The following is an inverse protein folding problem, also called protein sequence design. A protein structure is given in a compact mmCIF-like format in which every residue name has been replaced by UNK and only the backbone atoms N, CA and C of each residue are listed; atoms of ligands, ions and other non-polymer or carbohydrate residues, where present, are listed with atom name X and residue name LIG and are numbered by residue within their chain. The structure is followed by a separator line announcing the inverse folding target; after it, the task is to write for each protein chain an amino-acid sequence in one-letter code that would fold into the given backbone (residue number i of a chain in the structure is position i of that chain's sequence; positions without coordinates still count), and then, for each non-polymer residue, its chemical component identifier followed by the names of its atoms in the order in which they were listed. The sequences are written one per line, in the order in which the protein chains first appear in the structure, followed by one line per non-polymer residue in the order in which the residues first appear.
data_IF_312612699193
#
_entry.id   IF_312612699193
#
_cell.length_a   1.000
_cell.length_b   1.000
_cell.length_c   1.000
_cell.angle_alpha   90.00
_cell.angle_beta   90.00
_cell.angle_gamma   90.00
#
_symmetry.space_group_name_H-M   'P 1'
#
loop_
_entity.id
_entity.type
_entity.pdbx_description
1 polymer ?
#
# COMPACT_ATOMS: atom_id res chain seq x y z
N UNK A 1 12.10 7.08 -4.07
CA UNK A 1 11.04 6.44 -2.70
C UNK A 1 11.31 7.26 -1.44
N UNK A 2 9.82 6.95 -1.19
CA UNK A 2 9.86 7.42 -0.25
C UNK A 2 8.98 7.11 0.77
N UNK A 3 9.35 7.42 2.17
CA UNK A 3 8.94 6.82 3.13
C UNK A 3 7.71 7.92 4.55
N UNK A 4 6.82 7.16 4.30
CA UNK A 4 5.77 8.06 4.80
C UNK A 4 4.96 7.37 6.19
N UNK A 5 4.50 8.01 7.06
CA UNK A 5 4.03 7.53 8.36
C UNK A 5 2.26 7.23 7.85
N UNK A 6 2.22 7.83 6.92
CA UNK A 6 0.51 7.90 6.47
C UNK A 6 -0.09 6.10 7.14
N UNK A 7 -0.88 5.78 7.45
CA UNK A 7 -1.38 5.11 8.30
C UNK A 7 -2.88 4.62 7.97
N UNK A 8 -3.58 5.99 8.31
CA UNK A 8 -5.49 6.43 7.87
C UNK A 8 -5.31 6.58 6.51
N UNK A 9 -6.90 6.40 5.97
CA UNK A 9 -7.49 6.58 5.21
C UNK A 9 -7.04 8.03 4.45
N UNK A 10 -7.08 9.24 5.57
CA UNK A 10 -6.88 10.60 4.83
C UNK A 10 -5.59 10.49 4.74
N UNK A 11 -5.06 10.10 5.62
CA UNK A 11 -3.03 10.42 5.62
C UNK A 11 -2.89 9.73 3.99
N UNK A 12 -3.25 8.80 3.64
CA UNK A 12 -2.99 7.71 2.18
C UNK A 12 -3.37 8.85 1.32
N UNK A 13 -4.53 9.45 1.05
CA UNK A 13 -4.83 10.00 0.61
C UNK A 13 -3.95 11.48 0.21
N UNK A 14 -3.73 12.37 1.55
CA UNK A 14 -2.92 13.06 0.94
C UNK A 14 -1.50 13.21 0.61
N UNK A 15 -0.69 11.69 0.86
CA UNK A 15 0.61 11.55 0.49
C UNK A 15 -0.01 11.41 -0.50
N UNK A 16 -0.56 10.63 -1.19
CA UNK A 16 -0.81 9.77 -2.91
C UNK A 16 -1.69 11.14 -3.69
N UNK A 17 -2.09 12.09 -3.13
CA UNK A 17 -2.49 13.28 -4.31
C UNK A 17 -1.60 13.51 -4.56
N UNK A 18 -0.82 14.23 -3.62
CA UNK A 18 0.93 14.99 -3.60
C UNK A 18 1.66 14.06 -4.47
N UNK A 19 1.85 12.89 -4.50
CA UNK A 19 2.85 12.15 -5.13
C UNK A 19 2.24 12.13 -6.83
N UNK A 20 0.71 12.24 -6.82
CA UNK A 20 0.49 11.75 -8.04
C UNK A 20 0.27 13.17 -8.56
N UNK A 21 0.62 14.38 -8.40
CA UNK A 21 0.61 15.70 -8.48
C UNK A 21 2.41 15.69 -9.29
N UNK A 22 3.51 14.88 -8.54
CA UNK A 22 4.39 15.07 -8.99
C UNK A 22 5.10 13.41 -10.12
N UNK A 23 3.91 12.68 -9.89
CA UNK A 23 4.45 11.66 -10.70
C UNK A 23 4.39 12.41 -12.30
N UNK A 24 5.41 12.11 -13.01
CA UNK A 24 5.71 12.14 -14.44
C UNK A 24 4.36 11.32 -15.72
N UNK A 25 4.39 11.54 -16.58
CA UNK A 25 3.76 10.63 -18.05
C UNK A 25 4.86 9.61 -17.54
N UNK A 26 4.28 8.63 -17.82
CA UNK A 26 5.13 6.49 -18.44
C UNK A 26 5.38 6.92 -17.18
N UNK A 27 5.23 6.85 -15.97
CA UNK A 27 6.04 6.12 -14.45
C UNK A 27 4.61 5.86 -13.53
N UNK A 28 4.81 4.76 -12.99
CA UNK A 28 4.36 4.43 -12.38
C UNK A 28 4.34 4.82 -10.48
N UNK A 29 3.54 4.97 -9.76
CA UNK A 29 3.00 5.13 -8.64
C UNK A 29 2.97 3.81 -8.19
N UNK A 30 4.27 3.24 -7.24
CA UNK A 30 4.18 1.95 -6.74
C UNK A 30 3.84 2.20 -5.11
N UNK A 31 2.82 1.63 -4.42
CA UNK A 31 2.64 1.75 -3.32
C UNK A 31 2.81 0.14 -2.33
N UNK A 32 3.48 0.86 -1.14
CA UNK A 32 3.64 -0.73 -0.11
C UNK A 32 2.88 -0.10 1.07
N UNK A 33 1.98 -1.02 1.58
CA UNK A 33 1.67 -0.48 2.69
C UNK A 33 1.04 -1.72 3.37
N UNK A 34 0.78 -1.67 4.49
CA UNK A 34 0.62 -2.50 5.48
C UNK A 34 -0.99 -1.77 6.35
N UNK A 35 -1.41 -3.00 7.46
CA UNK A 35 -2.08 -2.07 8.97
C UNK A 35 -1.87 -2.79 9.76
N UNK A 36 -1.92 -2.12 11.17
CA UNK A 36 -1.62 -2.55 12.03
C UNK A 36 -2.72 -3.30 13.02
N UNK A 37 -2.44 -4.30 14.05
CA UNK A 37 -3.47 -5.04 14.90
C UNK A 37 -3.80 -4.95 15.85
N UNK A 38 -5.16 -4.69 16.68
CA UNK A 38 -5.09 -4.48 17.59
C UNK A 38 -5.99 -2.69 17.80
N UNK A 39 -6.46 -2.03 16.57
CA UNK A 39 -6.44 -1.03 16.29
C UNK A 39 -7.55 -0.54 15.19
N UNK A 40 -8.52 0.53 15.25
CA UNK A 40 -9.51 0.65 14.35
C UNK A 40 -9.42 -0.40 12.58
N UNK A 41 -10.40 -1.32 12.70
CA UNK A 41 -10.71 -2.04 11.79
C UNK A 41 -11.26 -1.34 10.72
N UNK A 42 -12.49 -0.90 11.10
CA UNK A 42 -13.50 0.01 10.08
C UNK A 42 -12.42 0.40 8.58
N UNK A 43 -11.31 1.01 9.14
CA UNK A 43 -10.16 2.06 8.25
C UNK A 43 -9.44 0.87 7.41
N UNK A 44 -9.06 -0.59 7.43
CA UNK A 44 -8.77 -1.02 6.86
C UNK A 44 -9.03 -1.03 5.17
N UNK A 45 -10.74 -1.35 4.55
CA UNK A 45 -11.07 -1.50 3.47
C UNK A 45 -10.91 -0.10 3.21
N UNK A 46 -11.24 1.26 3.97
CA UNK A 46 -11.26 2.43 3.28
C UNK A 46 -10.02 2.70 2.84
N UNK A 47 -8.55 2.44 3.64
CA UNK A 47 -7.14 2.42 2.94
C UNK A 47 -7.10 1.39 1.98
N UNK A 48 -7.29 0.12 1.95
CA UNK A 48 -7.39 -0.61 0.47
C UNK A 48 -7.98 0.45 -0.52
N UNK A 49 -9.19 0.63 -0.39
CA UNK A 49 -9.93 2.03 -1.30
C UNK A 49 -9.42 3.26 -1.98
N UNK A 50 -8.23 3.97 -1.03
CA UNK A 50 -8.01 4.99 -1.34
C UNK A 50 -6.30 4.53 -2.36
N UNK A 51 -6.04 3.73 -1.73
CA UNK A 51 -4.63 3.15 -2.34
C UNK A 51 -5.23 2.97 -3.88
N UNK A 52 -5.73 1.92 -3.79
CA UNK A 52 -6.53 1.75 -5.07
C UNK A 52 -6.77 2.79 -6.27
N UNK A 53 -7.59 3.86 -5.87
CA UNK A 53 -7.69 4.75 -6.43
C UNK A 53 -6.69 5.67 -7.30
N UNK A 54 -5.65 5.60 -6.53
CA UNK A 54 -4.27 6.26 -6.44
C UNK A 54 -2.90 6.00 -7.40
N UNK A 55 -3.19 4.66 -6.66
CA UNK A 55 -1.13 3.90 -6.98
C UNK A 55 -1.83 3.16 -8.47
N UNK A 56 -0.45 3.21 -9.00
CA UNK A 56 -0.66 2.27 -10.24
C UNK A 56 -0.96 0.98 -9.69
N UNK A 57 0.28 0.76 -8.97
CA UNK A 57 0.49 -0.95 -8.66
C UNK A 57 0.75 -1.05 -7.04
N UNK A 58 0.28 -2.07 -6.12
CA UNK A 58 0.20 -2.03 -5.03
C UNK A 58 0.52 -3.64 -4.43
N UNK A 59 1.22 -2.97 -3.12
CA UNK A 59 2.01 -4.12 -2.89
C UNK A 59 1.39 -4.14 -1.15
N UNK A 60 0.80 -5.06 -0.60
CA UNK A 60 0.18 -5.27 0.19
C UNK A 60 1.22 -6.53 1.43
N UNK A 61 1.77 -6.04 2.41
CA UNK A 61 2.22 -6.48 3.24
C UNK A 61 1.69 -6.56 4.45
N UNK A 62 2.47 -7.54 5.52
CA UNK A 62 2.15 -7.58 7.18
C UNK A 62 2.39 -6.20 7.65
N UNK A 63 1.91 -5.76 8.95
CA UNK A 63 2.75 -4.72 9.54
C UNK A 63 2.78 -5.36 11.12
N UNK A 64 2.48 -3.88 11.99
CA UNK A 64 2.39 -4.75 13.31
C UNK A 64 1.52 -5.09 13.87
N UNK A 65 1.39 -6.62 13.32
CA UNK A 65 0.00 -7.50 13.50
C UNK A 65 -0.57 -7.55 15.20
N UNK A 66 0.19 -7.47 16.17
CA UNK A 66 -0.08 -7.52 17.60
C UNK A 66 -0.96 -9.15 18.07
N UNK A 67 -1.66 -8.78 18.00
CA UNK A 67 -2.84 -9.97 18.61
C UNK A 67 -3.95 -10.67 17.74
N UNK A 68 -3.50 -9.85 16.80
CA UNK A 68 -4.74 -10.23 15.57
C UNK A 68 -4.01 -11.22 14.57
N UNK A 69 -4.67 -11.94 13.99
CA UNK A 69 -3.84 -12.78 12.66
C UNK A 69 -3.59 -12.43 11.20
N UNK A 70 -2.64 -12.02 11.00
CA UNK A 70 -1.43 -10.94 10.00
C UNK A 70 -2.84 -11.76 8.73
N UNK A 71 -3.17 -12.54 7.93
CA UNK A 71 -4.03 -13.04 6.93
C UNK A 71 -5.35 -12.33 7.29
N UNK A 72 -5.77 -12.46 8.31
CA UNK A 72 -7.29 -11.66 7.99
C UNK A 72 -7.43 -10.13 8.30
N UNK A 73 -6.21 -9.45 8.73
CA UNK A 73 -5.76 -8.21 8.77
C UNK A 73 -5.21 -8.02 6.90
N UNK A 74 -5.11 -8.43 6.23
CA UNK A 74 -4.35 -8.56 4.90
C UNK A 74 -5.66 -8.50 4.28
N UNK A 75 -6.65 -9.35 4.56
CA UNK A 75 -7.73 -9.71 3.81
C UNK A 75 -9.29 -8.90 3.96
N UNK A 76 -8.92 -7.78 5.25
CA UNK A 76 -9.96 -6.72 5.53
C UNK A 76 -9.42 -5.53 4.27
N UNK A 77 -7.93 -5.13 4.26
CA UNK A 77 -7.39 -4.08 3.59
C UNK A 77 -7.58 -4.36 2.37
N UNK A 78 -7.34 -6.11 1.34
CA UNK A 78 -7.85 -6.32 0.70
C UNK A 78 -9.15 -6.50 0.00
N UNK A 79 -9.89 -6.12 0.58
CA UNK A 79 -11.32 -6.19 0.23
C UNK A 79 -11.73 -4.72 0.12
N UNK A 80 -10.65 -3.85 -0.01
CA UNK A 80 -11.03 -2.02 -0.07
C UNK A 80 -10.31 -2.25 -2.16
N UNK A 81 -9.78 -3.53 -2.01
CA UNK A 81 -9.03 -3.39 -3.69
C UNK A 81 -10.03 -4.16 -4.38
N UNK A 82 -10.45 -3.35 -5.38
CA UNK A 82 -11.32 -4.30 -6.60
C UNK A 82 -10.14 -5.13 -7.39
N UNK A 83 -8.95 -4.71 -7.53
CA UNK A 83 -8.11 -5.59 -8.61
C UNK A 83 -8.04 -6.78 -8.01
N UNK A 84 -7.52 -7.72 -9.08
CA UNK A 84 -7.45 -9.15 -8.33
C UNK A 84 -5.92 -9.12 -8.32
N UNK A 85 -5.29 -10.10 -7.69
CA UNK A 85 -4.27 -10.36 -7.41
C UNK A 85 -3.56 -10.87 -8.59
N UNK A 86 -2.24 -10.24 -8.60
CA UNK A 86 -1.61 -10.71 -9.72
C UNK A 86 -1.43 -9.83 -11.22
N UNK A 87 -2.46 -8.98 -10.96
CA UNK A 87 -2.71 -7.41 -11.86
C UNK A 87 -1.27 -6.67 -11.64
N UNK A 88 -2.31 -5.41 -11.58
CA UNK A 88 -1.27 -4.61 -10.61
C UNK A 88 -1.25 -4.25 -9.15
N UNK A 89 -1.97 -5.39 -8.42
CA UNK A 89 -2.29 -6.05 -6.92
C UNK A 89 -1.40 -7.04 -6.49
N UNK A 90 -0.43 -6.84 -5.59
CA UNK A 90 0.50 -8.31 -5.16
C UNK A 90 -0.20 -7.99 -3.32
N UNK A 91 -0.04 -9.39 -2.65
CA UNK A 91 0.03 -9.49 -1.17
C UNK A 91 1.55 -10.13 -0.92
N UNK A 92 2.50 -9.59 -0.70
CA UNK A 92 3.61 -10.10 -0.05
C UNK A 92 3.79 -9.94 1.37
N UNK A 93 3.39 -11.15 1.75
CA UNK A 93 3.45 -11.12 3.55
C UNK A 93 4.95 -10.34 4.01
N UNK A 94 5.68 -10.73 3.91
CA UNK A 94 6.93 -10.34 4.51
C UNK A 94 7.35 -9.10 3.79
N UNK A 95 7.09 -7.65 4.83
CA UNK A 95 7.93 -6.43 4.69
C UNK A 95 8.84 -6.05 3.78
N UNK A 96 9.71 -6.94 4.34
CA UNK A 96 11.08 -6.80 3.50
C UNK A 96 11.06 -7.35 2.20
N UNK A 97 10.57 -8.74 1.95
CA UNK A 97 10.37 -9.24 0.63
C UNK A 97 9.63 -8.46 -0.56
N UNK A 98 8.64 -7.87 0.30
CA UNK A 98 7.71 -6.76 -0.65
C UNK A 98 8.31 -5.53 -0.69
N UNK A 99 9.34 -4.66 -0.02
CA UNK A 99 10.32 -3.89 -0.54
C UNK A 99 11.22 -4.35 -1.31
N UNK A 100 11.90 -5.81 -1.54
CA UNK A 100 12.87 -5.92 -2.13
C UNK A 100 11.95 -5.90 -4.13
N UNK A 101 10.44 -6.45 -3.70
CA UNK A 101 10.17 -6.62 -4.99
C UNK A 101 9.51 -5.16 -5.91
N UNK A 102 8.94 -4.39 -4.43
CA UNK A 102 8.95 -2.55 -5.05
C UNK A 102 10.02 -2.69 -5.71
N UNK A 103 11.30 -2.42 -5.40
CA UNK A 103 12.46 -1.79 -5.64
C UNK A 103 12.86 -2.58 -7.09
N UNK A 104 12.40 -3.60 -6.89
CA UNK A 104 12.89 -4.45 -8.03
C UNK A 104 11.97 -4.69 -9.62
N UNK A 105 10.60 -3.91 -9.30
CA UNK A 105 9.73 -3.84 -10.22
C UNK A 105 10.02 -2.26 -11.06
N UNK A 106 10.34 -1.40 -10.14
CA UNK A 106 10.38 -0.11 -10.23
C UNK A 106 11.62 0.50 -11.33
N UNK A 107 10.99 0.87 -12.69
CA UNK A 107 11.77 1.56 -13.38
C UNK A 107 12.09 3.00 -12.79
N UNK A 108 12.96 2.91 -13.82
CA UNK A 108 13.54 4.53 -13.67
C UNK A 108 12.37 5.92 -13.80
N UNK A 109 12.35 6.88 -12.72
CA UNK A 109 11.13 7.65 -12.66
C UNK A 109 9.81 7.02 -12.01
N UNK A 110 9.63 6.24 -11.57
CA UNK A 110 8.90 5.57 -11.14
C UNK A 110 8.88 5.75 -9.74
N UNK A 111 7.61 6.10 -9.08
CA UNK A 111 7.98 6.89 -7.34
C UNK A 111 7.02 5.16 -6.55
N UNK A 112 8.10 4.84 -5.89
CA UNK A 112 8.08 4.14 -4.79
C UNK A 112 7.85 5.06 -3.41
N UNK A 113 6.14 4.31 -2.48
CA UNK A 113 5.90 5.40 -1.43
C UNK A 113 6.06 3.60 -0.16
N UNK A 114 6.78 4.05 0.59
CA UNK A 114 6.70 3.12 1.66
C UNK A 114 5.73 3.58 2.63
N UNK A 115 4.63 3.33 3.15
CA UNK A 115 3.62 3.80 3.63
C UNK A 115 3.72 3.43 5.65
N UNK A 116 3.21 3.77 6.49
CA UNK A 116 2.78 2.94 7.75
C UNK A 116 3.89 2.80 8.46
N UNK A 117 5.31 3.54 8.38
CA UNK A 117 6.31 3.07 9.01
C UNK A 117 7.22 4.08 8.98
#
# INVERSE_FOLDING_TARGET
MYIDYAHTEASLESVLCTLHVYKKQDTQLIVLFGATGDRDRDKRPKMGKVVDKYADCIILTEDDNYSEDPLQIISEVAAGIPRKEGEDFWVIFHRHDAIRTAITRAQPGDIILLAGK
#
